data_IF_445495439345
#
_entry.id   IF_445495439345
#
_cell.length_a   1.000
_cell.length_b   1.000
_cell.length_c   1.000
_cell.angle_alpha   90.00
_cell.angle_beta   90.00
_cell.angle_gamma   90.00
#
_symmetry.space_group_name_H-M   'P 1'
#
loop_
_entity.id
_entity.type
_entity.pdbx_description
1 polymer ?
#
# COMPACT_ATOMS: atom_id res chain seq x y z
N UNK A 1 4.28 -1.88 44.83
CA UNK A 1 5.18 -0.88 44.53
C UNK A 1 4.84 -1.25 42.71
N UNK A 2 4.06 -0.38 41.90
CA UNK A 2 3.85 -0.76 40.28
C UNK A 2 5.38 -0.46 39.77
N UNK A 3 6.29 -0.85 39.30
CA UNK A 3 7.26 -1.50 38.82
C UNK A 3 6.65 -0.66 36.94
N UNK A 4 6.83 0.90 37.46
CA UNK A 4 7.32 1.41 35.70
C UNK A 4 7.67 0.69 35.12
N UNK A 5 7.51 0.74 33.40
CA UNK A 5 8.25 -0.17 32.60
C UNK A 5 8.42 1.43 31.62
N UNK A 6 9.77 1.81 32.17
CA UNK A 6 10.39 2.83 31.51
C UNK A 6 10.80 2.23 29.69
N UNK A 7 9.84 2.78 29.04
CA UNK A 7 10.00 2.76 27.43
C UNK A 7 11.20 3.45 27.41
N UNK A 8 12.52 2.46 26.78
CA UNK A 8 13.64 3.28 26.63
C UNK A 8 13.30 3.98 25.16
N UNK A 9 14.00 5.51 25.58
CA UNK A 9 14.31 6.54 24.67
C UNK A 9 14.85 5.51 23.17
N UNK A 10 13.84 5.02 22.52
CA UNK A 10 14.51 4.43 20.89
C UNK A 10 15.09 5.63 20.15
N UNK A 11 15.80 5.80 19.79
CA UNK A 11 16.56 6.96 18.81
C UNK A 11 15.73 6.49 17.36
N UNK A 12 15.32 7.88 17.06
CA UNK A 12 14.37 7.70 16.16
C UNK A 12 15.13 6.76 14.73
N UNK A 13 14.33 5.79 14.55
CA UNK A 13 14.81 4.92 13.27
C UNK A 13 14.83 5.40 12.13
N UNK A 14 16.32 5.62 11.58
CA UNK A 14 17.02 6.48 9.91
C UNK A 14 15.62 6.51 9.25
N UNK A 15 15.01 5.75 9.31
CA UNK A 15 13.53 5.41 7.98
C UNK A 15 12.76 6.70 8.52
N UNK A 16 12.96 7.10 9.80
CA UNK A 16 12.28 8.45 10.34
C UNK A 16 12.74 9.74 9.90
N UNK A 17 13.90 9.86 9.57
CA UNK A 17 14.66 10.68 9.88
C UNK A 17 15.37 11.37 7.93
N UNK A 18 14.48 10.20 6.70
CA UNK A 18 14.98 10.02 5.69
C UNK A 18 13.58 11.63 5.17
N UNK A 19 14.54 12.28 4.28
CA UNK A 19 13.64 13.37 3.27
C UNK A 19 12.40 13.00 2.60
N UNK A 20 11.87 13.53 2.36
CA UNK A 20 10.27 12.87 1.87
C UNK A 20 10.67 13.14 0.63
N UNK A 21 11.06 13.66 0.05
CA UNK A 21 11.22 13.40 -1.59
C UNK A 21 12.13 12.32 -1.54
N UNK A 22 13.24 11.81 -1.07
CA UNK A 22 13.69 10.61 -1.25
C UNK A 22 12.83 9.55 -0.89
N UNK A 23 11.66 9.48 0.38
CA UNK A 23 10.16 8.95 0.18
C UNK A 23 10.05 8.53 -0.41
N UNK A 24 9.19 9.72 -1.35
CA UNK A 24 8.70 9.68 -2.66
C UNK A 24 9.32 9.00 -4.09
N UNK A 25 10.36 8.69 -4.13
CA UNK A 25 11.41 8.08 -4.59
C UNK A 25 11.15 6.29 -4.51
N UNK A 26 11.14 6.34 -3.27
CA UNK A 26 11.46 4.78 -3.00
C UNK A 26 9.60 4.65 -3.72
N UNK A 27 8.49 5.29 -2.76
CA UNK A 27 7.03 4.82 -3.28
C UNK A 27 6.77 4.81 -4.75
N UNK A 28 7.34 5.48 -5.55
CA UNK A 28 7.47 5.38 -6.86
C UNK A 28 7.83 4.21 -7.60
N UNK A 29 9.24 3.59 -6.52
CA UNK A 29 9.60 2.61 -7.32
C UNK A 29 9.16 0.83 -6.77
N UNK A 30 7.93 1.52 -5.52
CA UNK A 30 7.25 0.07 -5.45
C UNK A 30 5.98 -0.37 -6.01
N UNK A 31 5.83 -1.22 -6.45
CA UNK A 31 4.35 -2.36 -6.83
C UNK A 31 3.85 -1.68 -5.79
N UNK A 32 1.91 -2.26 -5.93
CA UNK A 32 0.89 -1.48 -5.17
C UNK A 32 1.22 -2.30 -3.80
N UNK A 33 1.63 -3.75 -3.64
CA UNK A 33 1.60 -4.75 -1.79
C UNK A 33 2.72 -4.11 -1.24
N UNK A 34 4.01 -3.79 -1.89
CA UNK A 34 4.80 -3.16 -1.19
C UNK A 34 4.60 -1.34 -0.92
N UNK A 35 3.69 -0.75 -1.57
CA UNK A 35 3.47 0.70 -1.45
C UNK A 35 2.68 0.38 0.05
N UNK A 36 2.38 -0.38 0.34
CA UNK A 36 1.01 -0.33 1.15
C UNK A 36 1.70 -0.52 2.61
N UNK A 37 2.59 -1.75 2.52
CA UNK A 37 3.76 -2.14 3.44
C UNK A 37 4.17 -1.28 4.07
N UNK A 38 4.50 0.12 2.80
CA UNK A 38 5.62 0.85 3.20
C UNK A 38 5.30 2.28 4.30
N UNK A 39 3.53 1.88 4.10
CA UNK A 39 3.33 3.00 5.22
C UNK A 39 3.24 2.62 6.53
N UNK A 40 3.61 1.40 7.26
CA UNK A 40 3.52 1.01 8.21
C UNK A 40 4.85 0.87 8.99
N UNK A 41 6.08 1.47 8.20
CA UNK A 41 7.26 1.56 8.63
C UNK A 41 7.26 2.63 9.61
N UNK A 42 6.70 3.83 9.79
CA UNK A 42 6.49 5.15 10.78
C UNK A 42 5.78 5.96 10.48
N UNK A 43 5.17 7.14 11.35
CA UNK A 43 4.24 8.22 10.61
C UNK A 43 4.68 8.76 9.20
N UNK A 44 6.35 9.22 9.38
CA UNK A 44 6.36 9.82 8.58
C UNK A 44 6.32 9.11 6.95
N UNK A 45 6.94 7.82 7.15
CA UNK A 45 6.53 7.56 5.56
C UNK A 45 4.80 7.58 5.41
N UNK A 46 4.30 7.42 6.33
CA UNK A 46 2.97 7.66 6.09
C UNK A 46 2.29 8.45 5.40
N UNK A 47 2.91 9.59 6.36
CA UNK A 47 2.62 10.53 5.85
C UNK A 47 2.74 11.13 4.15
N UNK A 48 3.97 10.82 3.86
CA UNK A 48 4.99 10.93 2.56
C UNK A 48 3.78 9.77 1.68
N UNK A 49 3.19 8.74 2.10
CA UNK A 49 2.69 8.22 0.94
C UNK A 49 1.60 8.41 0.73
N UNK A 50 0.89 9.58 1.25
CA UNK A 50 -0.43 10.66 0.89
C UNK A 50 0.12 11.86 -0.21
N UNK A 51 1.70 11.99 -0.91
CA UNK A 51 1.72 13.12 -1.61
C UNK A 51 2.31 11.87 -2.69
N UNK A 52 2.64 10.67 -2.63
CA UNK A 52 3.48 9.94 -4.20
C UNK A 52 2.05 8.88 -4.00
N UNK A 53 1.95 9.05 -5.43
CA UNK A 53 1.02 7.89 -6.43
C UNK A 53 2.33 6.08 -6.29
N UNK A 54 1.51 5.11 -6.26
CA UNK A 54 2.37 3.91 -6.54
C UNK A 54 2.47 3.76 -8.08
N UNK A 55 3.24 3.30 -8.13
CA UNK A 55 3.64 2.58 -9.28
C UNK A 55 2.29 2.03 -10.11
N UNK A 56 1.24 2.15 -10.81
CA UNK A 56 0.27 1.45 -11.77
C UNK A 56 0.34 0.17 -11.54
N UNK A 57 1.41 -0.82 -11.55
CA UNK A 57 0.89 -1.88 -10.92
C UNK A 57 -0.02 -2.25 -9.42
N UNK A 58 -1.28 -1.85 -9.75
CA UNK A 58 -2.45 -2.10 -8.82
C UNK A 58 -3.10 -3.72 -9.39
N UNK A 59 -3.30 -4.60 -8.25
CA UNK A 59 -3.29 -5.73 -8.51
C UNK A 59 -4.47 -5.26 -8.95
N UNK A 60 -4.90 -6.89 -9.81
CA UNK A 60 -6.38 -6.68 -10.71
C UNK A 60 -7.00 -7.13 -9.55
N UNK A 61 -8.28 -6.59 -9.55
CA UNK A 61 -9.60 -6.97 -8.60
C UNK A 61 -10.15 -8.36 -9.15
N UNK A 62 -10.81 -9.51 -8.61
CA UNK A 62 -11.01 -10.50 -8.15
C UNK A 62 -13.05 -10.42 -7.88
N UNK A 63 -13.65 -9.73 -8.47
CA UNK A 63 -14.99 -9.82 -8.12
C UNK A 63 -15.54 -10.77 -7.85
N UNK A 64 -16.45 -11.76 -6.81
CA UNK A 64 -16.86 -12.77 -6.98
C UNK A 64 -18.28 -12.28 -7.70
N UNK A 65 -18.80 -13.64 -8.13
CA UNK A 65 -20.82 -13.17 -8.71
C UNK A 65 -21.09 -13.44 -7.03
N UNK A 66 -22.19 -12.41 -8.28
CA UNK A 66 -23.81 -12.83 -7.72
C UNK A 66 -24.16 -14.04 -6.93
N UNK A 67 -25.45 -14.16 -6.67
CA UNK A 67 -25.98 -15.56 -6.63
C UNK A 67 -26.46 -16.04 -7.98
N UNK A 68 -26.18 -17.37 -8.30
CA UNK A 68 -26.34 -17.63 -9.50
C UNK A 68 -25.60 -17.63 -10.61
N UNK A 69 -24.54 -16.58 -10.81
CA UNK A 69 -23.50 -16.61 -11.98
C UNK A 69 -22.43 -17.67 -11.33
N UNK A 70 -21.85 -18.35 -12.44
CA UNK A 70 -20.73 -19.25 -12.73
C UNK A 70 -19.38 -18.57 -12.78
N UNK A 71 -19.44 -17.50 -12.77
CA UNK A 71 -18.10 -16.77 -13.24
C UNK A 71 -17.65 -15.59 -12.40
N UNK A 72 -15.98 -15.60 -12.40
CA UNK A 72 -15.97 -14.48 -11.37
C UNK A 72 -15.42 -13.26 -12.87
N UNK A 73 -15.47 -11.96 -12.37
CA UNK A 73 -14.83 -10.77 -12.73
C UNK A 73 -13.67 -9.96 -12.63
N UNK A 74 -12.85 -10.09 -13.30
CA UNK A 74 -11.66 -9.09 -12.87
C UNK A 74 -11.37 -8.00 -13.68
N UNK A 75 -10.90 -7.59 -12.52
CA UNK A 75 -10.82 -5.67 -13.19
C UNK A 75 -9.56 -5.48 -12.94
N UNK A 76 -9.57 -4.42 -14.07
CA UNK A 76 -7.97 -4.02 -14.11
C UNK A 76 -7.99 -2.27 -13.68
N UNK A 77 -7.79 -1.85 -12.76
CA UNK A 77 -7.62 -0.46 -12.05
C UNK A 77 -7.05 0.59 -12.96
N UNK A 78 -6.02 -0.10 -13.97
CA UNK A 78 -5.25 0.44 -15.08
C UNK A 78 -5.99 0.76 -16.36
N UNK A 79 -7.05 -0.15 -16.67
CA UNK A 79 -7.67 -0.25 -18.04
C UNK A 79 -8.75 1.36 -17.64
N UNK A 80 -8.29 2.00 -18.38
CA UNK A 80 -10.06 3.36 -18.88
C UNK A 80 -11.51 2.65 -19.21
N UNK A 81 -10.93 1.40 -19.77
CA UNK A 81 -12.50 0.97 -20.26
C UNK A 81 -13.00 -0.45 -19.22
N UNK A 82 -14.22 -0.84 -19.20
CA UNK A 82 -15.01 -1.37 -18.23
C UNK A 82 -14.58 -2.72 -18.87
N UNK A 83 -13.36 -3.48 -19.41
CA UNK A 83 -13.44 -4.74 -19.56
C UNK A 83 -13.39 -5.59 -18.57
N UNK A 84 -14.76 -6.60 -18.88
CA UNK A 84 -15.37 -7.54 -18.23
C UNK A 84 -14.22 -9.30 -19.04
N UNK A 85 -12.85 -9.53 -18.39
CA UNK A 85 -13.15 -10.39 -18.12
C UNK A 85 -13.33 -11.78 -17.14
N UNK A 86 -13.59 -12.71 -17.99
CA UNK A 86 -14.32 -14.18 -17.16
C UNK A 86 -13.03 -14.74 -16.90
N UNK A 87 -13.34 -15.35 -15.37
CA UNK A 87 -12.22 -16.04 -15.07
C UNK A 87 -12.96 -17.50 -14.90
N UNK A 88 -12.66 -18.21 -15.58
CA UNK A 88 -13.15 -19.55 -15.73
C UNK A 88 -12.33 -20.69 -14.54
#
# INVERSE_FOLDING_TARGET
MSQEVSCGEMEPSMWSKLPSDLIQLIFESLGFADFQRAKSVCSSWRYASKQSSPNNQNPWLILFPEKGKDYCLLFDPEEKEDKLYFFF
#
